data_IF_982513357330
#
_entry.id   IF_982513357330
#
_cell.length_a   1.000
_cell.length_b   1.000
_cell.length_c   1.000
_cell.angle_alpha   90.00
_cell.angle_beta   90.00
_cell.angle_gamma   90.00
#
_symmetry.space_group_name_H-M   'P 1'
#
loop_
_entity.id
_entity.type
_entity.pdbx_description
1 polymer ?
#
# COMPACT_ATOMS: atom_id res chain seq x y z
N UNK A 1 21.06 -58.74 -10.57
CA UNK A 1 19.10 -58.50 -10.59
C UNK A 1 19.10 -57.91 -9.29
N UNK A 2 18.78 -56.53 -9.79
CA UNK A 2 18.16 -55.31 -9.00
C UNK A 2 17.11 -55.29 -8.96
N UNK A 3 16.04 -55.42 -7.70
CA UNK A 3 14.72 -55.50 -7.82
C UNK A 3 14.20 -53.50 -8.23
N UNK A 4 13.56 -53.13 -9.00
CA UNK A 4 12.97 -52.34 -9.60
C UNK A 4 12.04 -51.55 -8.53
N UNK A 5 12.17 -50.34 -8.18
CA UNK A 5 11.34 -49.10 -7.21
C UNK A 5 10.09 -48.85 -7.69
N UNK A 6 8.98 -49.44 -6.62
CA UNK A 6 7.52 -49.16 -6.61
C UNK A 6 7.26 -48.10 -6.63
N UNK A 7 6.85 -47.53 -7.22
CA UNK A 7 5.74 -46.25 -7.38
C UNK A 7 6.00 -44.98 -6.69
N UNK A 8 6.79 -44.11 -6.93
CA UNK A 8 6.05 -42.60 -6.49
C UNK A 8 4.85 -42.36 -5.84
N UNK A 9 4.66 -42.42 -4.54
CA UNK A 9 2.98 -41.76 -4.30
C UNK A 9 3.26 -40.64 -4.31
N UNK A 10 2.14 -39.60 -5.50
CA UNK A 10 2.40 -38.27 -4.87
C UNK A 10 1.32 -38.29 -3.58
N UNK A 11 1.85 -36.98 -2.71
CA UNK A 11 1.12 -36.98 -1.48
C UNK A 11 0.41 -35.28 -1.94
N UNK A 12 -0.85 -34.99 -1.81
CA UNK A 12 -1.34 -33.66 -2.32
C UNK A 12 -1.00 -32.76 -1.36
N UNK A 13 -0.01 -31.55 -1.55
CA UNK A 13 -0.15 -30.20 -0.76
C UNK A 13 -1.42 -29.57 -0.83
N UNK A 14 -1.99 -29.81 0.33
CA UNK A 14 -3.12 -28.81 0.90
C UNK A 14 -3.02 -27.37 0.87
N UNK A 15 -3.26 -26.05 0.35
CA UNK A 15 -3.01 -25.35 0.37
C UNK A 15 -4.39 -24.19 1.01
N UNK A 16 -4.69 -23.77 2.22
CA UNK A 16 -6.02 -23.34 2.50
C UNK A 16 -5.62 -21.45 1.78
N UNK A 17 -6.88 -21.24 1.24
CA UNK A 17 -7.33 -19.76 0.45
C UNK A 17 -8.74 -19.24 1.15
N UNK A 18 -8.25 -18.08 1.94
CA UNK A 18 -9.72 -17.84 2.49
C UNK A 18 -9.78 -16.40 1.53
N UNK A 19 -11.35 -16.34 1.14
CA UNK A 19 -12.25 -14.93 0.58
C UNK A 19 -13.28 -14.82 1.03
N UNK A 20 -13.41 -13.44 1.61
CA UNK A 20 -14.52 -13.23 2.24
C UNK A 20 -15.29 -12.46 1.19
N UNK A 21 -16.68 -12.98 1.02
CA UNK A 21 -17.99 -12.73 0.54
C UNK A 21 -18.65 -11.52 0.63
N UNK A 22 -18.30 -10.37 0.07
CA UNK A 22 -18.89 -8.96 0.57
C UNK A 22 -20.92 -9.56 -0.15
N UNK A 23 -21.47 -9.93 0.83
CA UNK A 23 -22.80 -9.72 -0.01
C UNK A 23 -23.79 -8.25 0.48
N UNK A 24 -24.01 -7.29 0.02
CA UNK A 24 -24.36 -6.19 -0.04
C UNK A 24 -26.16 -6.23 0.27
N UNK A 25 -26.81 -6.13 1.03
CA UNK A 25 -28.51 -5.59 0.67
C UNK A 25 -28.34 -4.53 1.20
N UNK A 26 -29.05 -3.88 0.17
CA UNK A 26 -29.36 -2.61 0.22
C UNK A 26 -30.94 -2.26 1.05
N UNK A 27 -30.81 -1.88 1.73
CA UNK A 27 -31.76 -0.89 3.10
C UNK A 27 -31.79 0.20 4.16
N UNK A 28 -31.83 1.07 3.70
CA UNK A 28 -32.24 2.30 4.93
C UNK A 28 -31.80 1.98 6.33
N UNK A 29 -31.00 2.84 6.52
CA UNK A 29 -31.31 3.75 8.30
C UNK A 29 -30.64 2.89 9.26
N UNK A 30 -30.08 2.61 10.47
CA UNK A 30 -29.76 2.26 11.54
C UNK A 30 -28.87 1.52 11.65
N UNK A 31 -27.76 2.12 12.59
CA UNK A 31 -26.76 1.38 13.69
C UNK A 31 -27.01 -0.11 13.78
N UNK A 32 -26.57 -1.30 13.68
CA UNK A 32 -27.07 -2.77 13.74
C UNK A 32 -26.07 -3.09 14.06
N UNK A 33 -25.79 -4.20 15.79
CA UNK A 33 -24.57 -4.59 16.13
C UNK A 33 -24.46 -5.83 15.06
N UNK A 34 -22.88 -6.30 15.73
CA UNK A 34 -22.16 -7.20 14.48
C UNK A 34 -22.72 -8.01 15.75
N UNK A 35 -23.64 -9.22 15.06
CA UNK A 35 -24.04 -10.65 15.81
C UNK A 35 -22.93 -11.79 14.93
N UNK A 36 -22.38 -12.91 15.36
CA UNK A 36 -21.82 -13.69 15.55
C UNK A 36 -22.17 -14.77 14.51
N UNK A 37 -22.48 -15.19 12.93
CA UNK A 37 -23.01 -15.73 12.43
C UNK A 37 -22.00 -17.23 11.88
N UNK A 38 -22.44 -18.60 11.89
CA UNK A 38 -21.87 -19.54 12.20
C UNK A 38 -21.14 -20.01 10.74
N UNK A 39 -20.44 -20.55 10.47
CA UNK A 39 -19.60 -21.14 9.53
C UNK A 39 -20.40 -22.62 8.91
N UNK A 40 -20.79 -22.11 7.82
CA UNK A 40 -21.44 -23.57 7.04
C UNK A 40 -20.94 -23.54 5.98
N UNK A 41 -20.26 -25.28 5.50
CA UNK A 41 -19.63 -25.75 4.78
C UNK A 41 -20.38 -26.56 3.67
N UNK A 42 -20.44 -26.07 2.49
CA UNK A 42 -20.51 -26.09 1.00
C UNK A 42 -19.55 -26.42 0.37
N UNK A 43 -19.30 -27.91 -0.19
CA UNK A 43 -18.29 -28.06 -1.15
C UNK A 43 -19.22 -28.24 -2.36
N UNK A 44 -18.28 -27.55 -3.24
CA UNK A 44 -18.13 -26.91 -4.42
C UNK A 44 -17.69 -27.69 -5.57
N UNK A 45 -18.14 -28.58 -5.96
CA UNK A 45 -17.47 -29.89 -6.85
C UNK A 45 -17.22 -27.99 -8.42
N UNK A 46 -16.09 -28.07 -8.85
CA UNK A 46 -15.48 -27.11 -10.25
C UNK A 46 -15.48 -28.17 -11.12
N UNK A 47 -15.78 -28.30 -12.47
CA UNK A 47 -15.49 -28.78 -13.32
C UNK A 47 -14.15 -28.63 -13.85
N UNK A 48 -13.61 -29.05 -14.61
CA UNK A 48 -11.85 -29.03 -14.87
C UNK A 48 -12.22 -28.40 -16.36
N UNK A 49 -11.91 -27.08 -16.03
CA UNK A 49 -12.14 -26.39 -17.71
C UNK A 49 -11.02 -27.02 -18.39
N UNK A 50 -10.80 -27.68 -19.28
CA UNK A 50 -9.71 -27.49 -20.79
C UNK A 50 -9.12 -25.99 -20.69
N UNK A 51 -7.72 -26.55 -20.54
CA UNK A 51 -6.42 -25.37 -20.67
C UNK A 51 -6.48 -25.24 -22.64
N UNK A 52 -7.47 -24.51 -23.34
CA UNK A 52 -6.62 -24.28 -24.40
C UNK A 52 -7.52 -23.45 -24.91
N UNK A 53 -6.74 -21.82 -24.82
CA UNK A 53 -7.37 -20.88 -25.45
C UNK A 53 -5.79 -20.18 -26.03
N UNK A 54 -5.40 -19.89 -27.09
CA UNK A 54 -4.85 -19.31 -27.20
C UNK A 54 -4.86 -17.78 -28.11
N UNK A 55 -4.80 -17.13 -27.06
CA UNK A 55 -4.39 -15.53 -27.14
C UNK A 55 -3.08 -14.98 -26.17
N UNK A 56 -2.75 -14.38 -27.75
CA UNK A 56 -0.96 -13.86 -27.14
C UNK A 56 -1.10 -12.95 -25.79
N UNK A 57 0.65 -12.92 -25.31
CA UNK A 57 0.04 -12.28 -23.74
C UNK A 57 0.41 -10.89 -24.03
N UNK A 58 -0.49 -10.18 -23.73
CA UNK A 58 -0.33 -9.00 -23.54
C UNK A 58 0.57 -8.77 -22.07
N UNK A 59 0.49 -9.60 -21.38
CA UNK A 59 1.00 -9.57 -20.39
C UNK A 59 2.64 -9.56 -20.40
N UNK A 60 3.04 -9.87 -21.65
CA UNK A 60 5.00 -9.28 -21.84
C UNK A 60 5.00 -8.04 -22.31
N UNK A 61 3.86 -7.45 -22.93
CA UNK A 61 3.63 -5.91 -23.06
C UNK A 61 4.07 -4.93 -21.68
N UNK A 62 2.72 -5.42 -20.77
CA UNK A 62 2.74 -4.86 -19.53
C UNK A 62 3.89 -5.13 -18.89
N UNK A 63 4.67 -6.03 -18.82
CA UNK A 63 6.09 -6.55 -18.27
C UNK A 63 6.63 -5.68 -18.82
N UNK A 64 7.04 -4.87 -19.75
CA UNK A 64 8.07 -3.97 -20.12
C UNK A 64 7.75 -2.67 -20.18
N UNK A 65 6.38 -2.54 -20.27
CA UNK A 65 5.98 -0.97 -19.73
C UNK A 65 5.96 -0.43 -18.45
N UNK A 66 7.43 0.24 -18.21
CA UNK A 66 7.06 0.85 -16.47
C UNK A 66 5.73 1.66 -16.33
N UNK A 67 4.80 1.31 -15.17
CA UNK A 67 3.68 2.49 -15.29
C UNK A 67 4.30 3.60 -15.67
N UNK A 68 3.43 4.62 -16.40
CA UNK A 68 3.84 5.57 -16.42
C UNK A 68 4.14 6.90 -15.83
N UNK A 69 4.43 7.31 -15.62
CA UNK A 69 4.26 8.79 -14.26
C UNK A 69 2.55 8.96 -14.72
N UNK A 70 2.33 9.09 -13.48
CA UNK A 70 0.75 9.60 -13.60
C UNK A 70 0.65 10.79 -14.06
N UNK A 71 -0.67 11.10 -14.87
CA UNK A 71 -0.84 12.31 -15.91
C UNK A 71 -0.99 13.14 -14.78
N UNK A 72 0.20 14.52 -14.63
CA UNK A 72 -0.55 15.56 -14.49
C UNK A 72 -0.92 16.90 -15.28
N UNK A 73 -1.33 17.29 -13.91
CA UNK A 73 -2.78 18.96 -14.28
C UNK A 73 -1.83 19.57 -15.09
N UNK A 74 -2.07 20.45 -16.30
CA UNK A 74 -0.99 21.42 -16.95
C UNK A 74 -0.65 22.76 -16.06
N UNK A 75 -1.26 22.59 -14.93
CA UNK A 75 -0.54 23.68 -13.70
C UNK A 75 0.48 23.01 -13.13
N UNK A 76 0.78 21.97 -12.91
CA UNK A 76 1.58 21.06 -12.11
C UNK A 76 1.73 20.75 -10.70
N UNK A 77 -0.28 21.10 -10.56
CA UNK A 77 -1.12 21.15 -8.63
C UNK A 77 -1.67 20.05 -8.54
N UNK A 78 -1.49 19.02 -9.40
CA UNK A 78 -2.37 17.96 -9.41
C UNK A 78 -1.94 16.72 -10.08
N UNK A 79 -2.36 15.55 -9.68
CA UNK A 79 -1.91 14.04 -10.25
C UNK A 79 -3.28 13.46 -10.44
N UNK A 80 -3.73 12.92 -11.89
CA UNK A 80 -4.82 12.18 -12.00
C UNK A 80 -4.52 10.75 -11.86
N UNK A 81 -4.96 10.25 -11.10
CA UNK A 81 -4.92 8.49 -10.81
C UNK A 81 -6.51 8.05 -10.51
N UNK A 82 -6.76 7.25 -11.39
CA UNK A 82 -8.20 6.68 -11.60
C UNK A 82 -9.41 7.85 -12.19
N UNK A 83 -9.02 8.86 -13.01
CA UNK A 83 -9.81 9.96 -12.88
C UNK A 83 -9.90 10.91 -11.54
N UNK A 84 -9.28 10.67 -10.41
CA UNK A 84 -9.08 11.29 -9.03
C UNK A 84 -8.30 11.72 -9.18
N UNK A 85 -7.84 13.44 -8.83
CA UNK A 85 -7.06 14.65 -8.16
C UNK A 85 -6.44 14.66 -7.36
N UNK A 86 -5.18 13.93 -7.14
CA UNK A 86 -4.41 14.33 -6.37
C UNK A 86 -3.86 15.43 -5.77
N UNK A 87 -3.29 15.64 -4.65
CA UNK A 87 -2.27 17.56 -4.89
C UNK A 87 -1.15 16.46 -4.90
N UNK A 88 -0.08 17.26 -5.93
CA UNK A 88 1.36 17.09 -6.66
C UNK A 88 2.30 17.29 -5.19
N UNK A 89 3.44 16.75 -5.22
CA UNK A 89 4.20 17.38 -4.71
C UNK A 89 4.66 18.13 -4.99
N UNK A 90 5.10 18.97 -4.11
CA UNK A 90 5.41 20.44 -4.35
C UNK A 90 7.09 20.13 -5.46
N UNK A 91 7.13 21.21 -6.05
CA UNK A 91 8.22 20.93 -7.23
C UNK A 91 9.19 21.92 -6.90
N UNK A 92 9.29 22.60 -5.64
CA UNK A 92 10.08 23.27 -5.45
C UNK A 92 11.06 23.01 -4.44
N UNK A 93 10.36 21.91 -3.95
CA UNK A 93 11.54 20.99 -3.01
C UNK A 93 12.79 20.09 -4.19
N UNK A 94 14.32 20.48 -3.33
CA UNK A 94 15.34 19.96 -3.87
C UNK A 94 14.97 18.46 -3.94
N UNK A 95 15.61 17.66 -4.86
CA UNK A 95 15.14 16.03 -5.22
C UNK A 95 15.95 15.32 -4.83
N UNK A 96 17.15 15.60 -3.53
CA UNK A 96 17.98 14.99 -2.46
C UNK A 96 16.62 14.97 -1.41
N UNK A 97 16.14 16.06 -1.08
CA UNK A 97 15.27 16.50 -0.34
C UNK A 97 13.84 15.58 -0.32
N UNK A 98 13.30 15.67 -1.57
CA UNK A 98 12.22 14.83 -1.89
C UNK A 98 12.72 13.02 -1.71
N UNK A 99 13.39 13.16 -2.48
CA UNK A 99 13.93 11.40 -2.14
C UNK A 99 14.11 10.95 -0.84
N UNK A 100 14.45 11.38 0.00
CA UNK A 100 14.81 11.27 1.55
C UNK A 100 13.21 11.37 2.28
N UNK A 101 12.52 12.11 1.72
CA UNK A 101 11.31 12.32 2.40
C UNK A 101 10.10 11.13 2.00
N UNK A 102 10.66 10.78 0.46
CA UNK A 102 9.86 9.74 -0.29
C UNK A 102 10.49 8.19 0.40
N UNK A 103 11.82 8.38 1.07
CA UNK A 103 12.33 6.86 1.85
C UNK A 103 11.91 7.03 2.95
N UNK A 104 11.47 7.65 4.24
CA UNK A 104 11.02 8.13 4.93
C UNK A 104 9.32 7.35 4.64
N UNK A 105 8.79 8.27 3.99
CA UNK A 105 7.79 7.59 3.67
C UNK A 105 7.05 6.41 3.23
N UNK A 106 7.91 5.41 3.12
CA UNK A 106 7.98 4.04 2.50
C UNK A 106 8.42 3.36 3.66
N UNK A 107 9.48 3.75 4.48
CA UNK A 107 9.96 3.04 5.76
C UNK A 107 8.60 3.15 6.43
N UNK A 108 7.95 4.85 6.72
CA UNK A 108 6.94 4.23 7.57
C UNK A 108 5.58 3.60 7.14
N UNK A 109 5.27 3.48 5.90
CA UNK A 109 4.28 2.59 5.22
C UNK A 109 4.39 1.04 5.88
N UNK A 110 6.13 0.93 5.59
CA UNK A 110 6.48 -0.55 6.37
C UNK A 110 6.30 -1.09 8.09
N UNK A 111 6.34 0.30 8.48
CA UNK A 111 6.27 0.00 10.15
C UNK A 111 4.92 0.09 10.07
N UNK A 112 3.77 0.65 9.52
CA UNK A 112 2.10 0.45 10.07
C UNK A 112 1.79 -1.29 9.76
N UNK A 113 2.39 -1.28 8.49
CA UNK A 113 2.18 -2.96 8.08
C UNK A 113 2.66 -4.04 8.75
N UNK A 114 3.62 -3.65 9.68
CA UNK A 114 4.57 -4.67 10.58
C UNK A 114 4.36 -4.48 11.85
N UNK A 115 3.53 -3.54 12.89
CA UNK A 115 3.08 -2.62 13.36
C UNK A 115 1.29 -3.36 14.10
N UNK A 116 0.70 -3.49 12.49
CA UNK A 116 -0.58 -4.43 12.79
C UNK A 116 -0.79 -6.13 12.65
N UNK A 117 0.32 -6.49 11.91
CA UNK A 117 0.85 -7.79 11.91
C UNK A 117 0.94 -8.17 13.38
N UNK A 118 1.54 -7.55 13.54
CA UNK A 118 2.07 -7.74 15.39
C UNK A 118 0.73 -7.21 16.58
N UNK A 119 -0.31 -6.38 16.01
CA UNK A 119 -1.38 -5.96 16.61
C UNK A 119 -0.50 -5.04 17.75
N UNK A 120 0.44 -4.53 17.46
CA UNK A 120 1.09 -2.74 18.62
C UNK A 120 0.02 -1.88 18.15
N UNK A 121 -0.98 -1.17 18.65
CA UNK A 121 -1.62 -0.35 18.44
C UNK A 121 -0.44 0.70 18.31
N UNK A 122 0.48 1.00 19.69
CA UNK A 122 1.02 2.29 19.92
C UNK A 122 2.39 2.07 18.48
N UNK A 123 3.02 1.04 18.38
CA UNK A 123 3.23 1.12 17.10
C UNK A 123 3.01 1.74 15.93
N UNK A 124 2.10 1.30 15.46
CA UNK A 124 0.80 1.64 14.14
C UNK A 124 0.36 3.29 14.56
N UNK A 125 0.20 3.89 15.81
CA UNK A 125 0.17 4.76 15.75
C UNK A 125 1.09 6.07 15.26
N UNK A 126 2.55 5.59 16.00
CA UNK A 126 3.32 6.34 15.30
C UNK A 126 4.04 6.10 13.87
N UNK A 127 4.05 5.03 13.33
CA UNK A 127 4.36 4.81 12.23
C UNK A 127 3.01 5.48 11.02
N UNK A 128 1.46 5.50 11.62
CA UNK A 128 0.94 6.45 10.66
C UNK A 128 1.14 8.39 10.99
N UNK A 129 1.87 8.76 12.30
CA UNK A 129 1.90 9.90 12.56
C UNK A 129 3.02 10.10 11.21
N UNK A 130 4.22 9.33 11.35
CA UNK A 130 5.36 9.41 10.53
C UNK A 130 5.22 9.62 8.51
N UNK A 131 3.65 8.89 8.48
CA UNK A 131 3.20 8.84 7.23
C UNK A 131 2.86 10.31 7.16
N UNK A 132 1.82 10.60 8.08
CA UNK A 132 0.79 12.17 7.87
C UNK A 132 2.43 12.92 7.68
N UNK A 133 3.29 12.99 8.38
CA UNK A 133 4.66 14.07 8.44
C UNK A 133 5.02 14.04 7.32
N UNK A 134 5.62 12.85 6.66
CA UNK A 134 6.25 12.87 5.05
C UNK A 134 5.16 13.59 4.57
N UNK A 135 4.33 13.26 4.24
CA UNK A 135 3.25 13.87 3.33
C UNK A 135 2.84 15.49 3.39
N UNK A 136 2.82 15.36 4.46
CA UNK A 136 2.57 17.14 5.05
C UNK A 136 3.91 17.76 4.24
N UNK A 137 5.35 17.05 4.89
CA UNK A 137 6.18 18.20 4.14
C UNK A 137 6.40 17.89 2.78
N UNK A 138 6.33 17.14 2.07
CA UNK A 138 5.92 16.68 0.61
C UNK A 138 4.88 17.51 -0.27
N UNK A 139 4.08 18.30 0.50
CA UNK A 139 3.07 19.23 0.11
C UNK A 139 2.08 18.66 -0.20
N UNK A 140 1.57 17.16 -0.27
CA UNK A 140 0.62 16.38 -0.35
C UNK A 140 -0.49 16.70 0.02
N UNK A 141 -0.52 17.25 1.74
CA UNK A 141 -1.28 17.08 2.44
C UNK A 141 -0.99 18.26 3.49
N UNK A 142 -2.36 19.18 3.62
CA UNK A 142 -2.35 20.67 4.63
C UNK A 142 -2.89 21.68 3.45
N UNK A 143 -2.11 22.63 3.79
CA UNK A 143 -2.00 23.62 3.01
C UNK A 143 -1.67 23.90 1.50
N UNK A 144 -2.23 23.96 0.97
CA UNK A 144 -2.15 24.16 -0.72
C UNK A 144 -0.77 24.57 -0.63
N UNK A 145 0.69 24.35 -1.40
CA UNK A 145 1.91 24.72 -1.32
C UNK A 145 2.09 25.68 -2.36
N UNK A 146 0.51 26.12 -3.58
CA UNK A 146 0.66 27.10 -4.62
C UNK A 146 0.19 28.72 -3.50
N UNK A 147 -0.50 28.40 -2.83
CA UNK A 147 -0.93 29.64 -1.82
C UNK A 147 -0.13 29.61 -0.39
N UNK A 148 1.50 29.30 -0.62
CA UNK A 148 2.37 29.21 0.68
C UNK A 148 3.29 30.20 -0.39
N UNK A 149 3.78 31.13 0.40
CA UNK A 149 5.52 31.72 0.21
C UNK A 149 6.51 30.66 0.01
N UNK A 150 7.47 31.02 -0.61
CA UNK A 150 8.53 30.39 -0.77
C UNK A 150 9.38 29.74 0.20
N UNK A 151 9.43 30.81 1.56
CA UNK A 151 9.89 30.30 3.09
C UNK A 151 9.02 29.26 3.31
N UNK A 152 7.56 29.37 3.58
CA UNK A 152 6.37 28.62 3.97
C UNK A 152 7.02 27.21 3.50
N UNK A 153 6.91 27.28 2.49
CA UNK A 153 7.58 26.11 1.71
C UNK A 153 8.73 25.28 2.32
N UNK A 154 9.44 25.93 2.31
CA UNK A 154 11.26 25.59 2.49
C UNK A 154 11.03 24.88 4.04
N UNK A 155 10.54 25.92 5.38
CA UNK A 155 10.12 25.67 6.10
C UNK A 155 9.20 24.34 6.71
N UNK A 156 8.48 23.77 5.79
CA UNK A 156 7.70 22.92 5.92
C UNK A 156 8.43 21.69 5.50
N UNK A 157 9.56 21.44 4.72
CA UNK A 157 9.81 20.44 4.25
C UNK A 157 11.55 20.08 4.75
N UNK A 158 11.84 21.30 5.47
CA UNK A 158 13.06 21.33 6.39
C UNK A 158 12.84 20.36 7.85
N UNK A 159 11.44 21.30 8.24
CA UNK A 159 10.76 20.91 9.66
C UNK A 159 10.11 19.55 9.64
N UNK A 160 9.92 19.45 8.63
CA UNK A 160 9.38 17.50 8.42
C UNK A 160 10.33 16.72 8.42
N UNK A 161 11.40 16.60 7.36
CA UNK A 161 12.62 15.82 7.06
C UNK A 161 13.44 15.96 8.42
N UNK A 162 13.46 17.01 9.58
CA UNK A 162 14.40 17.36 10.48
C UNK A 162 13.29 15.74 11.74
N UNK A 163 12.17 16.36 11.79
CA UNK A 163 11.53 15.76 12.74
C UNK A 163 11.16 13.54 12.27
N UNK A 164 11.16 13.16 10.78
CA UNK A 164 11.79 12.34 10.34
C UNK A 164 12.80 11.38 11.04
N UNK A 165 13.79 12.39 10.37
CA UNK A 165 15.29 11.67 11.18
C UNK A 165 15.71 11.42 12.45
N UNK A 166 14.90 12.27 13.47
CA UNK A 166 15.21 12.55 14.57
C UNK A 166 13.49 11.23 15.14
N UNK A 167 12.65 10.97 14.39
CA UNK A 167 12.12 9.74 14.51
C UNK A 167 12.56 8.41 14.37
N UNK A 168 13.39 8.50 13.27
CA UNK A 168 14.53 7.39 12.87
C UNK A 168 15.47 7.01 13.65
N UNK A 169 16.34 8.03 14.17
CA UNK A 169 17.28 7.59 15.20
C UNK A 169 16.24 7.56 16.77
N UNK A 170 15.56 7.86 17.18
CA UNK A 170 14.49 6.73 18.60
C UNK A 170 14.00 5.43 18.13
N UNK A 171 13.45 5.41 16.96
CA UNK A 171 13.38 4.10 16.74
C UNK A 171 14.44 2.63 16.65
N UNK A 172 15.75 3.29 16.10
CA UNK A 172 16.88 2.40 15.68
C UNK A 172 17.82 2.37 16.85
N UNK A 173 17.54 3.53 17.85
CA UNK A 173 18.31 3.40 19.33
C UNK A 173 16.96 2.68 20.55
N UNK A 174 15.92 2.33 20.27
CA UNK A 174 15.34 1.38 20.48
C UNK A 174 15.78 -0.15 20.10
N UNK A 175 16.54 -0.65 21.37
CA UNK A 175 17.20 -1.97 20.50
C UNK A 175 15.69 -3.06 21.16
N UNK A 176 15.84 -4.31 20.52
CA UNK A 176 14.86 -5.12 20.98
C UNK A 176 14.57 -5.53 22.42
#
# INVERSE_FOLDING_TARGET
MWPRPVGCHEVPLTFSSWKRTDRVRAGTYGYAIRNEAPWTRRKVTVDRVSCCHPSEPQDSIDRMNPPADPERTPDGRYVVVDHRRWRATDPEIPEDVASRLRHHLMAARRGVAAARRAADAKAEGRARKRVNTAKVALGERGDPWWEQSAEVRRLRWERGLHELDQAERQEGGRAP
#
